data_IF_090683866109
#
_entry.id   IF_090683866109
#
_cell.length_a   1.000
_cell.length_b   1.000
_cell.length_c   1.000
_cell.angle_alpha   90.00
_cell.angle_beta   90.00
_cell.angle_gamma   90.00
#
_symmetry.space_group_name_H-M   'P 1'
#
loop_
_entity.id
_entity.type
_entity.pdbx_description
1 polymer ?
#
# COMPACT_ATOMS: atom_id res chain seq x y z
N UNK A 1 -2.72 19.37 -4.80
CA UNK A 1 -3.73 18.25 -4.54
C UNK A 1 -3.32 16.99 -3.95
N UNK A 2 -4.32 16.20 -3.19
CA UNK A 2 -3.86 15.15 -2.38
C UNK A 2 -5.24 14.01 -2.47
N UNK A 3 -5.07 13.41 -3.44
CA UNK A 3 -6.03 12.40 -3.96
C UNK A 3 -5.69 11.07 -4.10
N UNK A 4 -6.06 9.76 -3.75
CA UNK A 4 -6.07 8.19 -3.94
C UNK A 4 -7.40 7.65 -4.58
N UNK A 5 -6.94 7.20 -5.33
CA UNK A 5 -8.21 5.71 -6.16
C UNK A 5 -7.00 4.46 -6.19
N UNK A 6 -8.72 3.69 -5.55
CA UNK A 6 -8.12 2.49 -5.30
C UNK A 6 -9.28 1.49 -6.48
N UNK A 7 -8.85 0.24 -6.58
CA UNK A 7 -9.72 -0.70 -7.69
C UNK A 7 -9.07 -2.18 -6.82
N UNK A 8 -10.45 -2.77 -7.42
CA UNK A 8 -9.73 -4.81 -6.60
C UNK A 8 -10.49 -5.33 -7.90
N UNK A 9 -9.69 -6.22 -8.71
CA UNK A 9 -9.80 -6.82 -9.24
C UNK A 9 -10.51 -8.48 -8.96
N UNK A 10 -11.12 -9.28 -9.31
CA UNK A 10 -11.20 -11.18 -8.98
C UNK A 10 -12.11 -11.52 -9.51
N UNK A 11 -12.05 -12.87 -9.39
CA UNK A 11 -12.71 -13.88 -10.41
C UNK A 11 -12.56 -13.84 -11.74
N UNK A 12 -13.24 -14.00 -12.39
CA UNK A 12 -13.25 -13.74 -14.36
C UNK A 12 -12.39 -12.73 -14.39
N UNK A 13 -12.41 -11.33 -13.66
CA UNK A 13 -11.70 -10.85 -14.10
C UNK A 13 -10.33 -10.80 -13.60
N UNK A 14 -9.27 -11.56 -13.37
CA UNK A 14 -7.92 -11.80 -13.02
C UNK A 14 -7.99 -13.60 -13.74
N UNK A 15 -6.77 -13.50 -14.35
CA UNK A 15 -6.89 -14.86 -14.84
C UNK A 15 -6.31 -16.15 -13.87
N UNK A 16 -6.54 -16.01 -13.22
CA UNK A 16 -6.10 -17.37 -11.72
C UNK A 16 -7.32 -17.39 -10.36
N UNK A 17 -7.64 -16.22 -10.97
CA UNK A 17 -9.12 -15.82 -10.01
C UNK A 17 -8.67 -15.36 -8.92
N UNK A 18 -7.73 -14.67 -8.61
CA UNK A 18 -7.32 -14.00 -7.05
C UNK A 18 -7.50 -12.86 -7.27
N UNK A 19 -7.96 -12.35 -6.20
CA UNK A 19 -7.73 -11.05 -5.48
C UNK A 19 -6.79 -10.43 -6.07
N UNK A 20 -6.68 -8.70 -6.48
CA UNK A 20 -6.10 -8.00 -6.98
C UNK A 20 -6.42 -6.58 -6.26
N UNK A 21 -5.65 -6.03 -5.70
CA UNK A 21 -6.04 -4.48 -5.49
C UNK A 21 -4.88 -4.15 -5.54
N UNK A 22 -5.40 -2.84 -6.63
CA UNK A 22 -4.67 -1.82 -6.92
C UNK A 22 -4.75 -0.26 -6.20
N UNK A 23 -3.70 0.30 -6.08
CA UNK A 23 -3.68 1.31 -5.17
C UNK A 23 -2.69 2.77 -5.57
N UNK A 24 -3.62 3.44 -6.10
CA UNK A 24 -2.55 5.15 -6.67
C UNK A 24 -2.78 6.07 -5.66
N UNK A 25 -1.58 6.78 -5.44
CA UNK A 25 -1.47 7.83 -4.16
C UNK A 25 -1.09 8.69 -5.63
N UNK A 26 -1.67 9.94 -5.69
CA UNK A 26 -1.81 11.12 -6.29
C UNK A 26 -1.50 12.47 -5.06
N UNK A 27 -0.08 12.71 -5.19
CA UNK A 27 0.04 13.58 -4.18
C UNK A 27 1.67 14.58 -5.41
N UNK A 28 1.72 15.44 -4.65
CA UNK A 28 2.59 16.51 -5.01
C UNK A 28 4.25 16.12 -5.43
N UNK A 29 4.65 16.28 -6.12
CA UNK A 29 6.47 15.86 -6.52
C UNK A 29 6.88 17.10 -6.46
N UNK A 30 6.91 18.38 -6.39
CA UNK A 30 7.60 19.29 -5.61
C UNK A 30 8.04 19.25 -4.38
N UNK A 31 7.95 18.33 -3.46
CA UNK A 31 8.27 18.73 -2.40
C UNK A 31 9.33 17.36 -2.71
N UNK A 32 9.53 16.61 -3.62
CA UNK A 32 10.94 15.65 -3.57
C UNK A 32 10.14 14.48 -2.89
N UNK A 33 9.14 13.94 -2.33
CA UNK A 33 8.80 13.04 -2.00
C UNK A 33 8.95 11.24 -2.57
N UNK A 34 8.93 11.38 -4.14
CA UNK A 34 9.05 10.53 -4.81
C UNK A 34 10.64 10.21 -4.52
N UNK A 35 11.49 10.65 -4.21
CA UNK A 35 12.71 10.24 -4.04
C UNK A 35 13.17 9.41 -2.57
N UNK A 36 12.32 9.33 -1.93
CA UNK A 36 12.07 9.31 -0.63
C UNK A 36 11.28 7.99 -0.51
N UNK A 37 11.32 6.62 -1.48
CA UNK A 37 9.73 5.81 -1.87
C UNK A 37 10.66 5.01 -0.48
N UNK A 38 9.79 3.91 -0.24
CA UNK A 38 10.59 3.19 1.03
C UNK A 38 9.05 1.61 1.09
N UNK A 39 10.07 0.68 1.10
CA UNK A 39 8.86 -0.32 2.04
C UNK A 39 9.59 -1.25 2.90
N UNK A 40 8.20 -0.74 4.37
CA UNK A 40 8.44 -1.25 5.14
C UNK A 40 8.20 -2.33 5.69
N UNK A 41 9.00 -3.72 6.00
CA UNK A 41 8.19 -5.14 6.43
C UNK A 41 8.47 -4.89 7.67
N UNK A 42 7.17 -4.95 8.32
CA UNK A 42 7.17 -4.60 9.91
C UNK A 42 6.28 -6.20 10.40
N UNK A 43 7.21 -6.29 11.52
CA UNK A 43 6.86 -7.93 12.39
C UNK A 43 6.28 -7.50 13.74
N UNK A 44 5.85 -6.90 14.26
CA UNK A 44 5.46 -6.65 15.89
C UNK A 44 5.31 -7.96 16.45
N UNK A 45 5.97 -8.05 17.82
CA UNK A 45 6.01 -9.27 19.54
C UNK A 45 4.26 -9.70 19.18
N UNK A 46 3.04 -8.83 19.29
CA UNK A 46 2.38 -8.92 19.68
C UNK A 46 0.76 -8.51 18.54
N UNK A 47 1.27 -8.07 17.34
CA UNK A 47 0.42 -8.09 16.38
C UNK A 47 0.72 -8.78 14.54
N UNK A 48 -0.27 -8.66 14.38
CA UNK A 48 -0.15 -8.75 12.55
C UNK A 48 0.67 -8.27 11.74
N UNK A 49 2.50 -9.13 11.36
CA UNK A 49 2.88 -8.72 10.59
C UNK A 49 2.59 -7.98 9.17
N UNK A 50 2.74 -6.86 8.66
CA UNK A 50 2.80 -6.08 7.69
C UNK A 50 3.52 -5.50 6.63
N UNK A 51 2.92 -5.58 5.81
CA UNK A 51 4.40 -4.72 4.67
C UNK A 51 3.54 -3.17 4.62
N UNK A 52 4.71 -2.00 4.72
CA UNK A 52 4.14 -0.53 4.12
C UNK A 52 4.62 -0.18 3.08
N UNK A 53 3.68 0.35 1.94
CA UNK A 53 4.33 0.91 0.95
C UNK A 53 4.38 2.48 1.55
N UNK A 54 5.53 3.35 1.46
CA UNK A 54 5.23 4.98 1.88
C UNK A 54 6.36 5.15 1.60
N UNK A 55 6.74 6.18 2.40
CA UNK A 55 8.04 7.04 2.41
C UNK A 55 8.86 7.11 3.83
N UNK A 56 9.88 7.41 3.39
CA UNK A 56 10.72 7.73 4.78
C UNK A 56 10.47 8.75 5.55
N UNK A 57 10.56 8.76 6.57
CA UNK A 57 9.92 9.52 7.40
C UNK A 57 8.59 9.69 7.65
N UNK A 58 7.63 8.91 7.43
CA UNK A 58 6.12 8.47 7.50
C UNK A 58 5.82 7.72 8.03
N UNK A 59 5.20 7.55 9.26
CA UNK A 59 5.28 7.03 10.47
C UNK A 59 3.24 5.82 10.15
N UNK A 60 2.95 6.83 9.29
CA UNK A 60 1.19 5.78 9.10
C UNK A 60 1.20 5.11 7.70
N UNK A 61 0.59 4.33 7.65
CA UNK A 61 0.25 4.09 6.15
C UNK A 61 -0.75 4.32 5.33
N UNK A 62 -0.13 4.34 4.49
CA UNK A 62 -1.01 4.92 3.32
C UNK A 62 -0.93 3.86 2.06
N UNK A 63 -0.53 2.95 2.07
CA UNK A 63 -0.84 1.64 1.59
C UNK A 63 -0.22 0.74 1.75
N UNK A 64 -0.69 -0.44 2.42
CA UNK A 64 -0.07 -1.57 2.85
C UNK A 64 -1.20 -3.20 2.95
N UNK A 65 -0.41 -3.93 3.15
CA UNK A 65 -1.55 -5.43 3.40
C UNK A 65 -1.05 -5.66 4.47
N UNK A 66 -1.58 -6.59 5.39
CA UNK A 66 -1.16 -7.58 6.44
C UNK A 66 -1.04 -8.91 6.31
N UNK A 67 -1.07 -9.90 6.98
CA UNK A 67 -0.88 -11.09 6.77
C UNK A 67 -2.05 -11.65 7.01
N UNK A 68 -3.21 -10.75 7.64
CA UNK A 68 -4.43 -11.55 7.49
C UNK A 68 -5.34 -11.28 5.99
N UNK A 69 -4.47 -10.75 5.14
CA UNK A 69 -4.89 -9.77 3.67
C UNK A 69 -5.71 -9.08 3.88
N UNK A 70 -5.86 -8.16 5.02
CA UNK A 70 -6.49 -6.71 4.94
C UNK A 70 -5.45 -5.42 4.01
N UNK A 71 -5.80 -5.21 3.49
CA UNK A 71 -5.10 -3.97 2.57
C UNK A 71 -5.53 -2.95 2.08
N UNK A 72 -4.89 -2.13 2.58
CA UNK A 72 -5.50 -0.25 2.26
C UNK A 72 -5.02 0.84 1.59
#
# INVERSE_FOLDING_TARGET
LFHCSGFALFGKATRDGKLIHGRVLDYMTAIGLQDCSATFMVAPDQAHAFVNVGYAGFTGSVSGMNVQQISL
#
